data_IF_495141005722
#
_entry.id   IF_495141005722
#
_cell.length_a   1.000
_cell.length_b   1.000
_cell.length_c   1.000
_cell.angle_alpha   90.00
_cell.angle_beta   90.00
_cell.angle_gamma   90.00
#
_symmetry.space_group_name_H-M   'P 1'
#
loop_
_entity.id
_entity.type
_entity.pdbx_description
1 polymer ?
#
# COMPACT_ATOMS: atom_id res chain seq x y z
N UNK A 1 29.29 -3.59 -13.87
CA UNK A 1 30.36 -3.54 -12.00
C UNK A 1 30.07 -2.44 -11.78
N UNK A 2 29.33 -2.48 -10.14
CA UNK A 2 29.63 -1.04 -9.43
C UNK A 2 30.75 -1.10 -8.78
N UNK A 3 31.83 -0.21 -8.81
CA UNK A 3 33.08 -0.23 -8.01
C UNK A 3 32.73 0.87 -6.82
N UNK A 4 32.68 0.26 -5.69
CA UNK A 4 32.17 0.96 -4.09
C UNK A 4 34.02 1.22 -3.90
N UNK A 5 34.69 2.52 -3.57
CA UNK A 5 35.51 2.62 -2.40
C UNK A 5 35.09 2.48 -1.34
N UNK A 6 35.63 1.84 -0.55
CA UNK A 6 35.26 2.00 1.03
C UNK A 6 36.53 2.50 1.91
N UNK A 7 36.62 2.98 2.92
CA UNK A 7 37.74 3.19 3.75
C UNK A 7 38.36 2.19 4.45
N UNK A 8 39.38 2.48 4.82
CA UNK A 8 40.02 1.53 5.89
C UNK A 8 39.03 0.63 7.13
N UNK A 9 38.63 2.08 7.59
CA UNK A 9 37.48 1.63 8.65
C UNK A 9 36.09 0.85 7.99
N UNK A 10 35.46 1.40 7.19
CA UNK A 10 34.37 0.35 6.28
C UNK A 10 34.80 -1.13 6.17
N UNK A 11 36.22 -1.02 5.62
CA UNK A 11 36.86 -2.55 5.27
C UNK A 11 36.98 -3.49 6.20
N UNK A 12 37.45 -2.25 7.40
CA UNK A 12 37.08 -3.59 8.66
C UNK A 12 35.63 -4.12 9.59
N UNK A 13 34.85 -2.84 8.99
CA UNK A 13 33.42 -3.56 9.79
C UNK A 13 32.71 -4.26 8.72
N UNK A 14 33.48 -4.68 7.15
CA UNK A 14 32.71 -5.70 6.02
C UNK A 14 33.47 -6.70 6.74
N UNK A 15 34.91 -7.03 6.93
CA UNK A 15 35.40 -8.28 7.35
C UNK A 15 34.74 -8.83 8.88
N UNK A 16 34.55 -8.26 9.68
CA UNK A 16 33.87 -8.49 11.20
C UNK A 16 32.53 -8.95 10.87
N UNK A 17 31.66 -8.10 9.90
CA UNK A 17 30.16 -8.82 9.57
C UNK A 17 30.48 -10.21 8.72
N UNK A 18 31.17 -10.17 8.12
CA UNK A 18 31.24 -11.47 7.25
C UNK A 18 31.59 -13.04 8.08
N UNK A 19 32.96 -12.40 8.90
CA UNK A 19 32.94 -13.51 9.68
C UNK A 19 31.60 -13.82 10.97
N UNK A 20 31.24 -13.16 11.15
CA UNK A 20 30.16 -13.52 12.20
C UNK A 20 29.06 -13.90 11.54
N UNK A 21 27.96 -13.70 10.55
CA UNK A 21 27.19 -13.77 9.93
C UNK A 21 27.56 -15.07 8.34
N UNK A 22 28.99 -15.10 8.20
CA UNK A 22 29.41 -16.35 7.62
C UNK A 22 28.94 -16.15 5.88
N UNK A 23 28.23 -15.06 5.96
CA UNK A 23 27.42 -14.63 4.47
C UNK A 23 28.84 -14.08 3.37
N UNK A 24 28.56 -14.18 2.41
CA UNK A 24 28.96 -13.09 1.03
C UNK A 24 29.18 -12.23 1.28
N UNK A 25 29.68 -10.35 0.84
CA UNK A 25 29.50 -9.74 -0.10
C UNK A 25 28.79 -9.21 -0.59
N UNK A 26 28.45 -10.36 -2.01
CA UNK A 26 27.39 -9.83 -2.21
C UNK A 26 25.88 -9.95 -1.95
N UNK A 27 25.40 -10.88 -0.91
CA UNK A 27 24.82 -10.85 -0.30
C UNK A 27 24.16 -9.90 0.87
N UNK A 28 25.49 -9.55 1.83
CA UNK A 28 25.02 -8.75 2.71
C UNK A 28 24.55 -6.62 2.18
N UNK A 29 25.89 -6.83 0.89
CA UNK A 29 25.08 -5.81 0.15
C UNK A 29 23.85 -5.68 -0.64
N UNK A 30 23.26 -6.62 -0.96
CA UNK A 30 22.00 -6.94 -1.05
C UNK A 30 20.67 -6.60 -0.66
N UNK A 31 21.13 -6.95 1.04
CA UNK A 31 20.98 -7.02 1.76
C UNK A 31 20.34 -5.40 2.57
N UNK A 32 21.63 -5.06 2.57
CA UNK A 32 21.73 -3.77 3.24
C UNK A 32 21.33 -2.59 2.02
N UNK A 33 21.30 -2.69 0.90
CA UNK A 33 20.33 -2.03 0.16
C UNK A 33 19.11 -1.63 0.14
N UNK A 34 18.52 -3.06 0.25
CA UNK A 34 16.90 -3.43 0.65
C UNK A 34 16.63 -2.74 2.09
N UNK A 35 16.94 -3.20 2.69
CA UNK A 35 17.28 -2.56 4.59
C UNK A 35 16.93 -1.28 4.63
N UNK A 36 18.16 -0.35 3.63
CA UNK A 36 18.35 1.01 3.31
C UNK A 36 16.84 1.69 2.61
N UNK A 37 16.70 1.01 1.26
CA UNK A 37 15.43 0.98 0.11
C UNK A 37 14.31 1.41 1.06
N UNK A 38 13.86 0.77 2.13
CA UNK A 38 12.67 0.07 2.67
C UNK A 38 12.56 1.52 3.93
N UNK A 39 13.74 1.98 4.64
CA UNK A 39 13.97 2.41 5.70
C UNK A 39 14.13 4.30 4.79
N UNK A 40 14.38 4.29 3.75
CA UNK A 40 14.21 5.68 2.89
C UNK A 40 11.91 5.63 2.74
N UNK A 41 11.63 4.54 2.60
CA UNK A 41 10.05 4.89 2.40
C UNK A 41 9.56 5.17 3.48
N UNK A 42 8.69 6.29 3.22
CA UNK A 42 7.94 6.80 4.10
C UNK A 42 7.18 5.61 5.03
N UNK A 43 6.67 5.69 6.63
CA UNK A 43 6.15 5.05 6.98
C UNK A 43 4.43 5.29 6.39
N UNK A 44 3.84 4.24 6.24
CA UNK A 44 2.22 4.45 5.31
C UNK A 44 1.98 4.55 6.65
N UNK A 45 0.88 5.21 6.68
CA UNK A 45 -0.40 5.16 7.92
C UNK A 45 -1.06 4.33 7.83
N UNK A 46 -1.91 4.05 9.21
CA UNK A 46 -2.86 2.87 9.15
C UNK A 46 -3.74 2.70 7.51
N UNK A 47 -4.36 4.32 7.67
CA UNK A 47 -4.89 4.22 6.41
C UNK A 47 -4.72 4.20 4.74
N UNK A 48 -3.15 4.59 4.48
CA UNK A 48 -2.39 4.39 3.33
C UNK A 48 -2.24 2.61 3.32
N UNK A 49 -1.65 2.37 4.86
CA UNK A 49 -1.99 0.78 4.38
C UNK A 49 -3.46 -0.08 3.84
N UNK A 50 -4.26 0.70 4.38
CA UNK A 50 -5.57 -0.01 3.93
C UNK A 50 -6.28 0.58 2.55
N UNK A 51 -5.13 1.46 1.78
CA UNK A 51 -6.18 1.43 0.45
C UNK A 51 -6.27 2.85 0.30
N UNK A 52 -5.91 4.03 1.72
CA UNK A 52 -6.24 5.35 1.73
C UNK A 52 -7.26 5.91 2.09
N UNK A 53 -7.79 6.85 1.57
CA UNK A 53 -8.68 7.72 2.58
C UNK A 53 -10.16 7.23 1.77
N UNK A 54 -10.95 6.59 2.70
CA UNK A 54 -11.96 6.18 1.44
C UNK A 54 -12.98 7.08 1.10
N UNK A 55 -12.99 7.18 -0.64
CA UNK A 55 -13.44 8.02 -0.93
C UNK A 55 -15.20 8.75 -1.04
N UNK A 56 -15.90 7.96 -0.22
CA UNK A 56 -17.12 8.15 0.32
C UNK A 56 -17.53 8.13 1.07
N UNK A 57 -16.58 8.13 2.70
CA UNK A 57 -16.79 8.16 3.74
C UNK A 57 -17.88 9.05 3.90
N UNK A 58 -19.09 8.78 4.58
CA UNK A 58 -19.90 9.51 5.55
C UNK A 58 -20.62 10.48 4.53
N UNK A 59 -20.44 9.97 2.68
CA UNK A 59 -21.02 10.89 1.99
C UNK A 59 -22.77 10.39 1.37
N UNK A 60 -22.97 9.33 2.27
CA UNK A 60 -24.23 8.47 2.71
C UNK A 60 -25.50 9.45 3.18
N UNK A 61 -26.33 9.29 2.75
CA UNK A 61 -27.73 9.45 3.73
C UNK A 61 -27.56 9.24 5.37
N UNK A 62 -27.68 10.48 5.84
CA UNK A 62 -27.91 10.10 7.05
C UNK A 62 -29.15 9.37 8.29
N UNK A 63 -29.67 8.86 7.45
CA UNK A 63 -31.16 8.22 8.10
C UNK A 63 -30.81 6.98 7.62
N UNK A 64 -29.62 6.14 7.08
CA UNK A 64 -29.64 4.51 6.81
C UNK A 64 -29.37 3.94 8.10
N UNK A 65 -29.88 4.36 9.38
CA UNK A 65 -29.87 3.34 10.51
C UNK A 65 -31.07 2.84 10.36
N UNK A 66 -32.43 3.69 10.48
CA UNK A 66 -33.76 3.08 10.01
C UNK A 66 -33.43 2.05 8.73
N UNK A 67 -34.30 0.83 9.84
CA UNK A 67 -34.39 -0.31 8.27
C UNK A 67 -35.23 0.08 7.13
N UNK A 68 -36.45 1.10 7.11
CA UNK A 68 -37.09 1.08 6.47
C UNK A 68 -36.81 2.18 5.50
N UNK A 69 -36.60 3.30 5.93
CA UNK A 69 -35.82 4.72 5.28
C UNK A 69 -34.44 3.35 3.83
N UNK A 70 -33.63 2.61 5.02
CA UNK A 70 -32.52 1.38 4.30
C UNK A 70 -33.33 0.98 2.92
N UNK A 71 -34.56 0.32 3.81
CA UNK A 71 -35.49 -0.06 1.81
C UNK A 71 -35.67 0.22 1.20
N UNK A 72 -36.47 1.61 1.41
CA UNK A 72 -36.89 2.50 0.34
C UNK A 72 -35.24 2.86 -1.01
N UNK A 73 -33.88 3.26 0.40
CA UNK A 73 -33.12 3.84 -0.19
C UNK A 73 -32.51 2.73 -1.40
N UNK A 74 -32.15 1.73 -1.10
CA UNK A 74 -31.69 0.44 -1.60
C UNK A 74 -32.70 -0.04 -3.25
N UNK A 75 -34.05 0.10 -2.87
CA UNK A 75 -35.08 -0.24 -3.69
C UNK A 75 -35.32 0.98 -4.98
N UNK A 76 -35.06 2.26 -4.60
CA UNK A 76 -34.32 3.38 -5.53
C UNK A 76 -33.25 3.57 -6.72
N UNK A 77 -32.13 2.96 -5.69
CA UNK A 77 -30.35 2.56 -6.28
C UNK A 77 -30.82 1.72 -7.48
N UNK A 78 -31.44 0.72 -6.68
CA UNK A 78 -31.25 -0.96 -7.44
C UNK A 78 -32.36 -0.44 -8.95
N UNK A 79 -33.29 0.43 -8.92
CA UNK A 79 -34.29 0.31 -10.31
C UNK A 79 -33.51 1.67 -10.90
N UNK A 80 -32.86 2.54 -10.40
CA UNK A 80 -32.22 3.60 -11.19
C UNK A 80 -31.05 3.11 -12.20
N UNK A 81 -30.19 2.18 -11.20
CA UNK A 81 -29.15 1.19 -11.83
C UNK A 81 -29.80 0.24 -13.17
N UNK A 82 -30.82 -0.40 -12.70
CA UNK A 82 -31.40 -0.91 -13.85
C UNK A 82 -32.40 -0.34 -15.05
N UNK A 83 -32.82 0.63 -15.02
CA UNK A 83 -32.93 2.14 -15.89
C UNK A 83 -31.57 2.77 -16.79
N UNK A 84 -30.65 2.68 -16.10
CA UNK A 84 -29.17 2.87 -16.60
C UNK A 84 -28.75 1.81 -17.86
N UNK A 85 -28.94 1.02 -17.26
CA UNK A 85 -28.13 -0.84 -17.66
C UNK A 85 -29.55 -0.79 -19.37
N UNK A 86 -30.52 -0.44 -19.47
CA UNK A 86 -30.95 -0.62 -20.70
C UNK A 86 -31.06 0.20 -21.46
N UNK A 87 -31.03 1.93 -20.69
CA UNK A 87 -30.32 3.12 -21.72
C UNK A 87 -28.98 2.98 -22.36
N UNK A 88 -28.23 1.82 -21.79
CA UNK A 88 -26.71 1.71 -22.26
C UNK A 88 -27.12 0.67 -23.28
N UNK A 89 -28.02 -0.04 -23.13
CA UNK A 89 -27.97 -1.21 -24.53
C UNK A 89 -29.04 -1.07 -25.82
N UNK A 90 -29.42 0.51 -25.45
CA UNK A 90 -30.56 0.82 -26.78
C UNK A 90 -29.43 1.71 -27.19
N UNK A 91 -28.09 2.44 -27.03
CA UNK A 91 -27.55 2.96 -27.76
C UNK A 91 -25.99 2.49 -28.51
#
# INVERSE_FOLDING_TARGET
MLNVNLDDEAEKYLVEILAQEKITSNELIKRLLHEHWQSLQPRKTVLERMGGYPEHLLQGPSDLSDRDARYKYLAEYFQKRYEQSQQKQEV
#
